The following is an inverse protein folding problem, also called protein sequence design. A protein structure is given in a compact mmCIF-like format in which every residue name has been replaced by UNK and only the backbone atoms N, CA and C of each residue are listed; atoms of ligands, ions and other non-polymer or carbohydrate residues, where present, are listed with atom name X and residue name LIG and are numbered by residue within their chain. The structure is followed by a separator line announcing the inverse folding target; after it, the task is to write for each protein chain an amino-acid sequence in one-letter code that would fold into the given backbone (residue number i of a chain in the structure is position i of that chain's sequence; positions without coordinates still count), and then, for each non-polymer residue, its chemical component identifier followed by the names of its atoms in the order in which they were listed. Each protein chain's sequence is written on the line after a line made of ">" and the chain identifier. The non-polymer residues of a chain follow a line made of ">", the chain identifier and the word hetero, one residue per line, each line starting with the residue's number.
data_IF_575717488527
#
_entry.id   IF_575717488527
#
_cell.length_a   1.000
_cell.length_b   1.000
_cell.length_c   1.000
_cell.angle_alpha   90.00
_cell.angle_beta   90.00
_cell.angle_gamma   90.00
#
_symmetry.space_group_name_H-M   'P 1'
#
loop_
_entity.id
_entity.type
_entity.pdbx_description
1 polymer ?
#
# COMPACT_ATOMS: atom_id res chain seq x y z
N UNK A 1 -24.65 7.89 18.72
CA UNK A 1 -23.94 9.55 19.27
C UNK A 1 -22.12 9.09 19.18
N UNK A 2 -21.55 10.10 18.87
CA UNK A 2 -20.54 9.54 18.54
C UNK A 2 -19.08 9.74 20.81
N UNK A 3 -18.70 9.18 20.71
CA UNK A 3 -17.68 9.35 21.87
C UNK A 3 -16.67 9.11 21.49
N UNK A 4 -15.62 9.84 22.51
CA UNK A 4 -14.05 9.95 22.85
C UNK A 4 -13.94 8.74 23.64
N UNK A 5 -13.51 7.93 23.69
CA UNK A 5 -12.78 6.94 24.85
C UNK A 5 -12.07 6.20 24.62
N UNK A 6 -11.01 5.62 25.34
CA UNK A 6 -9.88 4.90 25.27
C UNK A 6 -10.35 3.89 24.17
N UNK A 7 -9.28 3.32 23.05
CA UNK A 7 -9.27 2.01 22.47
C UNK A 7 -9.51 1.21 23.13
N UNK A 8 -9.07 0.77 24.68
CA UNK A 8 -9.44 -0.60 25.16
C UNK A 8 -10.49 -0.14 26.12
N UNK A 9 -11.42 -0.72 26.36
CA UNK A 9 -11.05 -2.65 26.44
C UNK A 9 -12.47 -2.56 24.79
N UNK A 10 -12.41 -1.90 23.84
CA UNK A 10 -13.26 -2.04 22.63
C UNK A 10 -12.84 -2.76 21.46
N UNK A 11 -11.24 -2.56 21.80
CA UNK A 11 -10.48 -3.50 20.48
C UNK A 11 -10.19 -5.09 21.34
N UNK A 12 -9.73 -5.87 20.45
CA UNK A 12 -9.22 -6.80 20.86
C UNK A 12 -7.74 -6.85 19.84
N UNK A 13 -6.41 -7.10 20.31
CA UNK A 13 -5.40 -7.38 19.75
C UNK A 13 -4.77 -8.67 20.23
N UNK A 14 -4.30 -9.79 19.24
CA UNK A 14 -4.06 -10.76 19.02
C UNK A 14 -3.13 -11.17 18.50
N UNK A 15 -1.67 -11.23 18.79
CA UNK A 15 -0.40 -11.96 18.31
C UNK A 15 -0.55 -13.31 17.82
N UNK A 16 -1.15 -13.79 16.67
CA UNK A 16 -0.99 -14.87 16.38
C UNK A 16 0.77 -15.22 15.46
N UNK A 17 1.34 -16.59 15.85
CA UNK A 17 2.34 -16.91 15.08
C UNK A 17 2.36 -17.19 13.95
N UNK A 18 3.47 -17.24 13.06
CA UNK A 18 3.14 -17.90 11.71
C UNK A 18 3.32 -19.62 12.53
N UNK A 19 2.48 -20.27 11.81
CA UNK A 19 2.66 -21.90 11.89
C UNK A 19 3.58 -22.45 11.48
N UNK A 20 4.48 -23.57 11.61
CA UNK A 20 5.07 -24.54 10.19
C UNK A 20 4.40 -24.43 8.62
N UNK A 21 5.01 -23.90 7.75
CA UNK A 21 4.14 -24.33 6.51
C UNK A 21 5.20 -24.78 5.50
N UNK A 22 4.73 -25.64 4.34
CA UNK A 22 5.30 -26.05 3.15
C UNK A 22 5.28 -25.12 2.30
N UNK A 23 6.52 -24.79 1.01
CA UNK A 23 6.30 -24.36 0.05
C UNK A 23 6.86 -22.70 0.02
N UNK A 24 6.37 -21.59 -0.59
CA UNK A 24 6.23 -19.93 -0.70
C UNK A 24 5.21 -19.33 0.12
N UNK A 25 5.43 -18.38 0.95
CA UNK A 25 4.37 -17.47 0.99
C UNK A 25 5.04 -16.48 0.91
N UNK A 26 4.17 -14.95 0.40
CA UNK A 26 4.45 -13.48 0.46
C UNK A 26 4.46 -13.22 2.15
N UNK A 27 5.43 -12.45 2.27
CA UNK A 27 5.80 -12.19 3.60
C UNK A 27 6.10 -10.34 3.46
N UNK A 28 5.11 -9.89 4.00
CA UNK A 28 4.88 -8.06 4.01
C UNK A 28 5.78 -7.68 5.42
N UNK A 29 7.08 -6.80 4.97
CA UNK A 29 7.71 -6.18 6.17
C UNK A 29 6.37 -4.44 6.61
N UNK A 30 6.86 -4.11 7.24
CA UNK A 30 6.52 -2.59 7.66
C UNK A 30 7.18 -1.89 6.95
N UNK A 31 8.63 -2.21 6.31
CA UNK A 31 9.70 -1.14 5.93
C UNK A 31 9.43 -1.72 4.22
N UNK A 32 8.47 -2.33 3.76
CA UNK A 32 8.43 -2.16 2.54
C UNK A 32 8.24 -1.48 1.70
N UNK A 33 7.76 -1.54 0.24
CA UNK A 33 7.32 -0.43 -0.16
C UNK A 33 5.77 0.42 -0.14
N UNK A 34 5.69 1.55 -0.49
CA UNK A 34 4.35 1.95 -0.14
C UNK A 34 3.01 1.21 -0.60
N UNK A 35 3.23 0.78 -1.45
CA UNK A 35 1.81 -0.36 -2.44
C UNK A 35 1.88 -1.35 -1.34
N UNK A 36 1.08 -2.28 -1.14
CA UNK A 36 0.40 -3.35 -0.86
C UNK A 36 0.90 -4.15 -1.91
N UNK A 37 0.60 -3.70 -3.35
CA UNK A 37 0.49 -4.80 -4.15
C UNK A 37 2.36 -5.32 -4.81
N UNK A 38 2.88 -4.65 -4.53
CA UNK A 38 4.14 -4.90 -4.86
C UNK A 38 5.54 -4.71 -3.07
N UNK A 39 4.79 -4.80 -2.22
CA UNK A 39 5.52 -4.34 -1.04
C UNK A 39 5.71 -6.00 -0.25
N UNK A 40 6.05 -7.03 -0.68
CA UNK A 40 6.15 -8.27 -0.42
C UNK A 40 7.42 -9.16 -0.82
N UNK A 41 7.90 -10.19 -0.07
CA UNK A 41 8.76 -10.80 -0.74
C UNK A 41 8.28 -12.64 -0.51
N UNK A 42 9.16 -13.20 -1.53
CA UNK A 42 8.89 -14.54 -0.91
C UNK A 42 9.92 -15.33 -0.25
N UNK A 43 9.33 -15.91 0.59
CA UNK A 43 9.74 -16.97 1.53
C UNK A 43 9.27 -17.98 2.01
N UNK A 44 10.10 -18.57 2.46
CA UNK A 44 9.45 -20.20 2.93
C UNK A 44 9.95 -19.86 4.22
N UNK A 45 9.36 -21.06 5.08
CA UNK A 45 9.12 -21.51 6.31
C UNK A 45 10.70 -20.93 7.14
N UNK A 46 11.53 -21.56 6.41
CA UNK A 46 13.15 -21.50 6.78
C UNK A 46 14.01 -20.52 6.93
N UNK A 47 13.48 -19.77 4.85
CA UNK A 47 14.41 -18.80 4.97
C UNK A 47 13.75 -17.11 5.45
N UNK A 48 12.67 -17.53 6.14
CA UNK A 48 12.14 -16.04 6.43
C UNK A 48 12.43 -15.66 7.25
N UNK A 49 12.81 -14.41 7.54
CA UNK A 49 13.52 -13.27 8.27
C UNK A 49 12.50 -13.16 10.10
N UNK A 50 13.23 -13.58 10.77
CA UNK A 50 12.76 -13.47 12.45
C UNK A 50 11.12 -13.02 12.25
N UNK A 51 11.38 -11.70 12.02
CA UNK A 51 10.11 -10.54 12.04
C UNK A 51 8.84 -11.21 10.87
N UNK A 52 9.18 -11.99 10.05
CA UNK A 52 8.33 -12.82 9.45
C UNK A 52 7.31 -13.99 10.50
N UNK A 53 6.41 -13.61 11.08
CA UNK A 53 5.36 -14.28 11.91
C UNK A 53 4.84 -13.66 12.86
N UNK A 54 3.86 -12.81 11.88
CA UNK A 54 2.62 -12.74 12.14
C UNK A 54 1.84 -13.23 11.05
N UNK A 55 0.76 -14.42 11.21
CA UNK A 55 -0.13 -15.12 10.96
C UNK A 55 -1.84 -14.19 11.35
N UNK A 56 -2.35 -13.42 10.38
CA UNK A 56 -3.35 -12.62 10.45
C UNK A 56 -5.10 -13.91 10.08
N UNK A 57 -5.44 -13.05 10.48
CA UNK A 57 -6.97 -14.00 10.09
C UNK A 57 -8.06 -12.81 9.19
N UNK A 58 -9.07 -13.20 8.32
CA UNK A 58 -9.67 -12.23 7.81
C UNK A 58 -10.36 -11.28 9.02
N UNK A 59 -10.29 -9.97 8.70
CA UNK A 59 -10.86 -9.08 9.48
C UNK A 59 -10.11 -8.67 10.02
N UNK A 60 -9.23 -9.29 10.44
CA UNK A 60 -8.06 -8.16 10.99
C UNK A 60 -7.74 -6.88 10.49
N UNK A 61 -7.39 -6.27 11.37
CA UNK A 61 -6.92 -4.82 10.65
C UNK A 61 -5.46 -4.60 11.67
N UNK A 62 -4.48 -4.52 10.73
CA UNK A 62 -3.00 -4.49 11.28
C UNK A 62 -2.44 -2.86 11.29
N UNK A 63 -1.99 -2.87 12.03
CA UNK A 63 -1.12 -1.40 12.35
C UNK A 63 0.06 -1.23 12.82
N UNK A 64 1.07 -0.61 11.80
CA UNK A 64 2.55 -0.32 11.78
C UNK A 64 2.52 0.11 13.38
N UNK A 65 3.98 -0.63 14.52
CA UNK A 65 4.02 -0.33 15.53
C UNK A 65 5.11 1.28 15.78
N UNK A 66 5.97 0.86 14.54
CA UNK A 66 7.06 1.99 14.51
C UNK A 66 6.44 3.36 14.49
N UNK A 67 7.34 4.40 14.92
CA UNK A 67 6.76 6.17 15.18
C UNK A 67 6.69 6.42 13.56
N UNK A 68 6.48 7.09 13.12
CA UNK A 68 6.24 7.62 11.70
C UNK A 68 5.69 6.53 10.31
N UNK A 69 5.28 5.26 10.86
CA UNK A 69 4.43 4.40 10.40
C UNK A 69 3.33 4.32 9.96
N UNK A 70 2.33 4.94 9.41
CA UNK A 70 0.95 5.30 8.98
C UNK A 70 0.42 3.62 8.41
N UNK A 71 1.32 3.20 8.16
CA UNK A 71 0.40 1.90 7.44
C UNK A 71 -0.38 0.88 8.17
N UNK A 72 -1.47 0.74 7.84
CA UNK A 72 -2.57 0.44 7.84
C UNK A 72 -3.75 -0.75 7.11
N UNK A 73 -3.47 -2.13 7.43
CA UNK A 73 -4.29 -2.89 6.27
C UNK A 73 -5.15 -3.61 6.75
N UNK A 74 -6.45 -3.75 6.01
CA UNK A 74 -7.20 -4.82 6.52
C UNK A 74 -7.39 -5.76 5.52
N UNK A 75 -7.49 -6.86 6.50
CA UNK A 75 -7.08 -8.90 5.84
C UNK A 75 -8.39 -8.79 5.58
N UNK A 76 -8.16 -9.27 3.96
CA UNK A 76 -8.98 -9.94 3.33
C UNK A 76 -8.86 -11.48 2.87
N UNK A 77 -9.86 -12.19 2.25
CA UNK A 77 -9.51 -13.82 1.98
C UNK A 77 -7.56 -13.87 1.27
N UNK A 78 -7.50 -13.12 0.68
CA UNK A 78 -6.42 -13.38 -0.58
C UNK A 78 -5.32 -13.72 1.15
N UNK A 79 -5.11 -12.09 1.71
CA UNK A 79 -4.15 -11.43 2.47
C UNK A 79 -3.99 -12.40 3.80
N UNK A 80 -5.15 -13.77 4.23
CA UNK A 80 -5.00 -14.89 5.10
C UNK A 80 -3.73 -15.67 4.59
N UNK A 81 -3.35 -15.49 3.80
CA UNK A 81 -2.23 -16.38 2.76
C UNK A 81 -0.90 -15.99 3.13
N UNK A 82 -0.85 -14.75 3.33
CA UNK A 82 0.66 -14.03 3.85
C UNK A 82 1.06 -13.75 4.97
N UNK A 83 2.40 -13.88 5.64
CA UNK A 83 2.74 -13.80 6.67
C UNK A 83 3.38 -12.34 6.95
N UNK A 84 3.27 -11.43 7.85
CA UNK A 84 3.45 -10.42 8.34
C UNK A 84 4.39 -10.11 9.25
N UNK A 85 4.78 -8.96 9.45
CA UNK A 85 5.91 -8.38 10.42
C UNK A 85 5.14 -8.35 11.51
N UNK A 86 6.28 -8.95 12.80
CA UNK A 86 5.56 -8.78 14.01
C UNK A 86 5.41 -7.03 14.12
N UNK A 87 6.27 -6.38 13.90
CA UNK A 87 5.62 -4.95 13.44
C UNK A 87 4.76 -4.21 13.69
N UNK A 88 3.91 -5.57 13.30
CA UNK A 88 2.23 -4.73 13.06
C UNK A 88 1.81 -5.23 14.57
N UNK A 89 0.49 -4.86 15.12
CA UNK A 89 -0.76 -5.26 15.53
C UNK A 89 -1.55 -5.73 15.30
N UNK A 90 -1.95 -6.97 14.85
CA UNK A 90 -3.41 -7.14 14.57
C UNK A 90 -4.37 -6.94 15.52
N UNK A 91 -5.44 -6.18 15.19
CA UNK A 91 -6.78 -5.66 15.50
C UNK A 91 -7.97 -6.54 15.42
N UNK A 92 -8.98 -6.33 16.17
CA UNK A 92 -10.59 -6.63 15.74
C UNK A 92 -11.25 -6.03 17.02
N UNK A 93 -12.41 -5.65 16.62
CA UNK A 93 -12.99 -5.25 17.65
C UNK A 93 -15.11 -5.96 17.32
N UNK A 94 -15.59 -6.15 18.68
CA UNK A 94 -17.08 -6.72 18.34
C UNK A 94 -17.93 -6.01 18.46
N UNK A 95 -17.43 -4.34 18.45
CA UNK A 95 -18.38 -3.12 18.26
C UNK A 95 -18.09 -2.88 17.01
N UNK A 96 -17.36 -2.69 16.73
CA UNK A 96 -16.68 -2.21 15.25
C UNK A 96 -16.54 -2.92 14.27
N UNK A 97 -16.56 -2.17 12.95
CA UNK A 97 -17.06 -3.03 11.77
C UNK A 97 -15.37 -2.69 11.51
N UNK A 98 -14.61 -4.46 10.95
CA UNK A 98 -13.33 -4.08 10.12
C UNK A 98 -12.62 -2.87 9.78
N UNK A 99 -13.71 -2.86 8.57
CA UNK A 99 -13.27 -1.69 7.54
C UNK A 99 -13.67 -0.06 8.48
N UNK A 100 -14.41 0.19 9.47
CA UNK A 100 -14.55 1.08 10.14
C UNK A 100 -13.43 1.39 10.74
N UNK A 101 -12.76 0.21 11.89
CA UNK A 101 -11.83 -0.01 11.89
C UNK A 101 -10.27 0.99 11.43
N UNK A 102 -10.12 0.29 9.93
CA UNK A 102 -9.13 -0.04 9.23
C UNK A 102 -9.33 1.58 8.80
N UNK A 103 -10.33 2.71 8.67
CA UNK A 103 -10.57 4.47 8.68
C UNK A 103 -10.67 4.82 9.65
N UNK A 104 -10.62 4.45 10.71
CA UNK A 104 -10.47 5.06 12.01
C UNK A 104 -8.89 4.90 12.85
N UNK A 105 -8.16 4.19 12.41
CA UNK A 105 -6.54 3.64 12.30
C UNK A 105 -5.77 4.96 11.09
N UNK A 106 -6.64 4.88 10.21
CA UNK A 106 -6.20 5.31 8.96
C UNK A 106 -5.83 7.34 9.31
N UNK A 107 -6.96 7.68 10.32
CA UNK A 107 -6.51 8.82 10.59
C UNK A 107 -5.57 9.45 10.89
N UNK A 108 -5.32 10.51 10.66
CA UNK A 108 -4.23 11.29 10.98
C UNK A 108 -4.14 11.75 12.00
N UNK A 109 -5.11 12.11 13.55
CA UNK A 109 -4.85 12.52 14.40
C UNK A 109 -4.52 11.14 15.38
N UNK A 110 -4.86 10.16 14.86
CA UNK A 110 -4.74 8.97 15.41
C UNK A 110 -3.29 8.20 15.53
N UNK A 111 -2.62 8.62 14.07
CA UNK A 111 -0.92 8.47 13.99
C UNK A 111 -0.33 9.27 15.01
N UNK A 112 -1.03 10.71 14.87
CA UNK A 112 -0.15 11.64 15.90
C UNK A 112 0.20 11.28 17.39
N UNK A 113 -1.38 10.84 17.83
CA UNK A 113 -1.62 10.31 19.10
C UNK A 113 -0.74 9.25 19.48
N UNK A 114 -0.29 7.99 18.66
CA UNK A 114 0.20 6.63 18.51
C UNK A 114 1.62 7.55 18.29
N UNK A 115 2.01 8.46 17.54
CA UNK A 115 3.75 8.55 17.79
C UNK A 115 4.05 9.05 19.07
N UNK A 116 3.30 10.04 19.63
CA UNK A 116 3.37 11.08 20.95
C UNK A 116 3.30 9.90 21.97
N UNK A 117 3.19 8.42 21.75
CA UNK A 117 2.86 7.69 23.09
C UNK A 117 4.27 6.61 22.83
N UNK A 118 5.03 6.69 21.46
CA UNK A 118 6.17 5.64 20.82
C UNK A 118 7.09 5.58 21.95
N UNK A 119 8.08 4.86 22.26
CA UNK A 119 9.41 5.04 23.11
C UNK A 119 10.29 4.22 22.35
N UNK A 120 11.80 4.24 22.79
CA UNK A 120 12.80 4.03 22.67
C UNK A 120 13.70 5.50 21.78
N UNK A 121 15.09 5.00 21.87
CA UNK A 121 16.22 5.91 21.44
C UNK A 121 16.10 5.94 19.89
N UNK A 122 16.86 4.92 19.06
CA UNK A 122 16.69 4.95 17.83
C UNK A 122 15.77 3.87 16.75
N UNK A 123 15.28 2.91 17.16
CA UNK A 123 13.80 2.80 16.86
C UNK A 123 12.57 3.15 17.56
N UNK A 124 11.63 3.64 17.30
CA UNK A 124 10.62 4.55 18.46
C UNK A 124 9.36 3.76 18.26
N UNK A 125 8.97 2.65 18.77
CA UNK A 125 7.90 2.11 18.49
C UNK A 125 7.15 2.51 19.68
N UNK A 126 5.58 2.29 19.22
CA UNK A 126 4.55 2.00 20.50
C UNK A 126 4.24 0.45 20.77
N UNK A 127 4.47 0.34 22.30
CA UNK A 127 4.30 -0.84 22.41
C UNK A 127 2.65 -1.29 23.05
N UNK A 128 2.33 -2.60 23.63
CA UNK A 128 0.93 -2.32 23.48
C UNK A 128 0.16 -1.78 24.99
N UNK A 129 0.85 -1.65 25.74
CA UNK A 129 0.29 -1.05 27.59
C UNK A 129 0.03 0.25 26.81
N UNK A 130 0.76 1.24 26.18
CA UNK A 130 0.92 2.51 25.72
C UNK A 130 -0.25 2.32 24.43
N UNK A 131 -0.25 1.53 23.76
CA UNK A 131 -1.12 1.48 22.62
C UNK A 131 -2.72 1.57 23.00
N UNK A 132 -2.89 1.05 24.47
CA UNK A 132 -4.41 0.91 24.95
C UNK A 132 -4.81 1.87 25.44
N UNK A 133 -3.90 3.37 25.89
CA UNK A 133 -3.96 4.23 26.43
C UNK A 133 -4.50 5.21 25.45
N UNK A 134 -4.70 5.64 23.91
CA UNK A 134 -4.80 5.87 23.33
C UNK A 134 -6.36 6.35 23.23
N UNK A 135 -7.07 7.57 23.16
CA UNK A 135 -8.09 7.72 22.72
C UNK A 135 -8.41 7.44 21.27
N UNK A 136 -9.99 7.77 21.14
CA UNK A 136 -10.65 7.25 19.83
C UNK A 136 -12.13 7.86 19.78
N UNK A 137 -12.46 8.86 18.92
CA UNK A 137 -13.56 9.60 18.51
C UNK A 137 -14.35 8.01 18.14
N UNK A 138 -15.18 7.32 17.84
CA UNK A 138 -15.85 6.74 17.48
C UNK A 138 -17.57 6.36 18.07
N UNK A 139 -18.43 5.50 17.16
CA UNK A 139 -20.10 5.05 17.45
C UNK A 139 -19.90 4.08 17.18
N UNK A 140 -20.78 3.31 17.83
CA UNK A 140 -21.47 1.67 18.14
C UNK A 140 -22.21 1.61 17.44
N UNK A 141 -22.92 2.82 16.58
CA UNK A 141 -24.35 2.22 15.93
C UNK A 141 -23.49 1.79 14.44
N UNK A 142 -24.09 0.55 14.07
CA UNK A 142 -23.94 0.19 12.79
C UNK A 142 -24.22 0.62 11.89
N UNK A 143 -25.63 1.45 11.98
CA UNK A 143 -25.98 2.14 10.89
C UNK A 143 -25.07 3.04 10.50
N UNK A 144 -25.09 4.06 11.40
CA UNK A 144 -24.03 5.18 10.87
C UNK A 144 -22.54 4.54 10.69
N UNK A 145 -22.05 3.77 11.32
CA UNK A 145 -20.62 2.88 11.32
C UNK A 145 -20.91 2.57 9.05
N UNK A 146 -22.20 2.02 8.91
CA UNK A 146 -22.03 1.66 7.59
C UNK A 146 -22.05 2.78 6.39
N UNK A 147 -22.62 3.96 6.77
CA UNK A 147 -22.76 5.64 5.94
C UNK A 147 -21.48 6.12 6.19
N UNK A 148 -20.78 5.81 7.05
CA UNK A 148 -19.23 6.19 6.84
C UNK A 148 -18.32 5.74 6.10
N UNK A 149 -18.45 4.26 6.25
CA UNK A 149 -18.13 3.01 5.15
C UNK A 149 -18.37 3.90 3.74
N UNK A 150 -19.31 3.41 3.69
CA UNK A 150 -19.97 3.82 1.71
C UNK A 150 -19.40 5.25 1.45
N UNK A 151 -18.87 6.55 2.41
CA UNK A 151 -19.16 7.36 2.15
C UNK A 151 -17.52 7.79 1.70
N UNK A 152 -16.38 6.78 2.58
CA UNK A 152 -15.52 6.78 1.86
C UNK A 152 -14.59 6.22 0.84
N UNK A 153 -15.80 4.88 0.85
CA UNK A 153 -15.26 3.93 -0.26
C UNK A 153 -15.41 5.01 -1.35
N UNK A 154 -16.39 5.72 -0.92
CA UNK A 154 -17.18 6.30 -2.60
C UNK A 154 -16.07 7.50 -3.27
N UNK A 155 -15.75 8.13 -1.90
CA UNK A 155 -14.66 9.30 -2.11
C UNK A 155 -13.31 8.53 -2.96
N UNK A 156 -13.30 7.52 -2.11
CA UNK A 156 -11.37 6.92 -2.52
C UNK A 156 -11.57 6.45 -3.61
N UNK A 157 -12.23 5.35 -3.70
CA UNK A 157 -12.70 4.70 -4.94
C UNK A 157 -12.81 5.83 -6.40
N UNK A 158 -12.96 7.22 -6.40
CA UNK A 158 -13.43 8.50 -7.28
C UNK A 158 -11.84 9.08 -7.43
N UNK A 159 -10.79 9.29 -6.26
CA UNK A 159 -9.80 8.87 -6.81
C UNK A 159 -8.87 7.78 -7.06
N UNK A 160 -9.10 6.60 -6.53
CA UNK A 160 -8.48 5.94 -7.28
C UNK A 160 -8.54 5.62 -9.13
N UNK A 161 -9.64 6.12 -9.82
CA UNK A 161 -10.10 5.97 -10.62
C UNK A 161 -10.05 7.03 -11.52
N UNK A 162 -9.33 8.04 -10.87
CA UNK A 162 -9.17 9.28 -11.32
C UNK A 162 -7.06 8.94 -11.76
N UNK A 163 -6.64 8.84 -10.85
CA UNK A 163 -5.35 7.94 -10.70
C UNK A 163 -4.91 6.98 -11.94
N UNK A 164 -6.11 6.18 -11.62
CA UNK A 164 -6.25 5.11 -13.36
C UNK A 164 -5.92 6.16 -14.74
N UNK A 165 -7.18 7.01 -14.51
CA UNK A 165 -7.08 7.52 -15.89
C UNK A 165 -5.60 8.36 -16.13
N UNK A 166 -4.75 8.90 -15.41
CA UNK A 166 -3.68 9.61 -15.09
C UNK A 166 -2.40 8.83 -15.73
N UNK A 167 -2.76 7.74 -15.02
CA UNK A 167 -1.55 6.85 -15.42
C UNK A 167 -1.70 6.48 -17.40
N UNK A 168 -2.92 6.05 -17.29
CA UNK A 168 -3.58 5.81 -19.05
C UNK A 168 -2.98 6.93 -19.70
N UNK A 169 -3.06 7.78 -19.16
CA UNK A 169 -2.70 9.32 -19.87
C UNK A 169 -1.44 9.44 -20.52
N UNK A 170 -0.63 9.29 -19.46
CA UNK A 170 1.46 8.90 -19.02
C UNK A 170 1.56 7.98 -20.23
N UNK A 171 0.65 6.91 -20.09
CA UNK A 171 1.86 5.65 -21.34
C UNK A 171 1.01 6.07 -22.58
N UNK A 172 0.02 6.76 -22.84
CA UNK A 172 -0.13 7.14 -24.17
C UNK A 172 0.46 8.49 -24.94
N UNK A 173 0.66 9.09 -23.88
CA UNK A 173 2.08 10.22 -23.90
C UNK A 173 3.58 9.70 -24.46
N UNK A 174 3.55 8.73 -23.78
CA UNK A 174 4.98 7.90 -24.16
C UNK A 174 5.15 7.13 -25.10
N UNK A 175 3.80 6.60 -25.50
CA UNK A 175 3.68 5.77 -26.82
C UNK A 175 4.15 6.91 -28.24
N UNK A 176 2.90 8.00 -27.85
CA UNK A 176 2.87 8.94 -28.96
C UNK A 176 4.36 9.43 -29.29
N UNK A 177 4.90 10.13 -28.15
CA UNK A 177 6.47 10.54 -28.18
C UNK A 177 7.00 9.40 -28.91
N UNK A 178 7.17 7.62 -28.40
CA UNK A 178 7.81 6.71 -29.30
C UNK A 178 7.64 7.04 -30.63
N UNK A 179 6.14 6.88 -30.83
CA UNK A 179 5.62 6.84 -32.36
C UNK A 179 6.26 8.29 -33.43
N UNK A 180 6.56 9.42 -32.68
CA UNK A 180 7.19 10.47 -33.20
C UNK A 180 8.30 10.50 -33.59
N UNK A 181 9.62 10.12 -32.12
CA UNK A 181 10.72 9.82 -32.64
C UNK A 181 10.94 9.19 -33.89
N UNK A 182 10.06 8.08 -33.81
CA UNK A 182 10.48 7.24 -34.51
C UNK A 182 9.50 7.08 -36.52
N UNK A 183 9.12 7.99 -35.97
CA UNK A 183 8.85 8.70 -37.51
C UNK A 183 9.65 10.00 -37.68
N UNK A 184 10.31 10.44 -37.16
CA UNK A 184 11.36 11.45 -37.23
C UNK A 184 12.47 10.75 -37.43
N UNK A 185 12.69 9.61 -37.05
CA UNK A 185 14.08 9.12 -37.58
C UNK A 185 14.04 8.38 -38.86
N UNK A 186 12.97 8.06 -39.23
CA UNK A 186 12.59 7.14 -40.70
C UNK A 186 11.83 7.63 -42.08
N UNK A 187 11.72 9.05 -41.53
CA UNK A 187 11.12 10.04 -42.30
C UNK A 187 11.60 11.87 -42.45
N UNK A 188 12.32 11.80 -41.03
CA UNK A 188 12.58 13.32 -41.08
C UNK A 188 11.18 14.29 -40.40
N UNK A 189 11.51 15.20 -40.25
CA UNK A 189 10.50 16.25 -39.59
C UNK A 189 9.69 16.83 -40.34
N UNK A 190 10.16 17.26 -41.66
CA UNK A 190 9.53 18.07 -41.86
C UNK A 190 9.38 16.99 -43.99
N UNK A 191 8.35 17.21 -44.96
CA UNK A 191 7.66 16.49 -45.51
C UNK A 191 9.03 16.77 -47.17
N UNK A 192 9.85 17.15 -46.97
CA UNK A 192 10.87 17.55 -48.17
C UNK A 192 12.41 17.74 -47.36
N UNK A 193 12.14 16.61 -46.16
CA UNK A 193 14.15 16.07 -45.53
C UNK A 193 14.59 15.06 -46.53
N UNK A 194 15.75 15.14 -46.74
CA UNK A 194 16.32 14.22 -47.43
C UNK A 194 16.84 13.01 -46.72
N UNK A 195 16.46 12.17 -47.22
CA UNK A 195 16.83 10.82 -46.76
C UNK A 195 18.04 9.80 -47.18
N UNK A 196 18.56 9.64 -46.07
CA UNK A 196 20.30 8.65 -46.29
C UNK A 196 20.33 7.13 -45.86
N UNK A 197 20.88 6.36 -46.86
CA UNK A 197 21.20 5.00 -45.99
C UNK A 197 21.44 4.66 -44.57
N UNK A 198 21.04 4.29 -43.83
CA UNK A 198 21.83 3.73 -42.25
C UNK A 198 22.55 3.08 -42.04
N UNK A 199 22.90 1.64 -43.20
CA UNK A 199 23.56 0.96 -43.53
C UNK A 199 23.42 -0.05 -42.12
N UNK A 200 22.75 -0.25 -41.71
CA UNK A 200 21.88 -1.44 -40.79
C UNK A 200 20.57 -1.73 -41.47
N UNK A 201 20.52 -3.07 -42.10
CA UNK A 201 19.70 -3.78 -43.36
C UNK A 201 18.38 -3.86 -42.58
N UNK A 202 17.82 -3.61 -41.08
CA UNK A 202 16.39 -3.85 -40.66
C UNK A 202 16.16 -2.62 -40.60
N UNK A 203 16.96 -1.29 -40.73
CA UNK A 203 16.33 0.19 -40.15
C UNK A 203 16.14 0.62 -41.93
N UNK A 204 17.07 0.60 -42.67
CA UNK A 204 16.84 1.23 -43.90
C UNK A 204 16.84 2.54 -44.07
N UNK A 205 16.32 3.24 -44.67
CA UNK A 205 16.70 4.56 -44.93
C UNK A 205 16.12 5.65 -43.68
N UNK A 206 16.86 6.90 -43.07
CA UNK A 206 16.83 7.42 -42.04
C UNK A 206 17.28 9.04 -42.47
N UNK A 207 16.76 10.01 -41.62
CA UNK A 207 16.71 11.41 -41.88
C UNK A 207 17.93 11.71 -41.89
N UNK A 208 18.58 12.73 -42.68
CA UNK A 208 20.31 13.06 -43.08
C UNK A 208 20.57 13.81 -41.54
N UNK A 209 19.28 14.73 -40.96
CA UNK A 209 20.32 14.98 -39.79
C UNK A 209 20.19 14.17 -38.35
N UNK A 210 19.96 12.80 -38.92
CA UNK A 210 20.12 11.67 -37.16
C UNK A 210 22.10 11.52 -37.66
N UNK A 211 22.31 11.60 -36.71
CA UNK A 211 24.26 11.05 -36.57
C UNK A 211 23.69 9.83 -35.57
N UNK A 212 24.13 8.25 -36.11
CA UNK A 212 24.55 7.72 -35.45
C UNK A 212 25.72 7.64 -34.69
N UNK A 213 25.75 7.51 -33.42
CA UNK A 213 27.06 7.11 -32.65
C UNK A 213 27.36 5.53 -32.22
#
# INVERSE_FOLDING_TARGET
>A
MFKKARIYPNIIIENRKTPIFEGVKKYFSTGGVESFEDGYEMVTFENRPTRANLSPLINDVLIAKMKGAEKVILIDEDKTNYIFSTGFFPITSKELLPKYLYYLFSNYEFNEEKDSFSVGTTQQAINIDHFKKINITYTQDKKTQKEIINLLDKKIKGIDDLVKIQIKQIEKLEDYKKAIISKVIKRGLLAQENLIDSGIDWIGKISNKVKMV
#
